data_IF_238185772155
#
_entry.id   IF_238185772155
#
_cell.length_a   1.000
_cell.length_b   1.000
_cell.length_c   1.000
_cell.angle_alpha   90.00
_cell.angle_beta   90.00
_cell.angle_gamma   90.00
#
_symmetry.space_group_name_H-M   'P 1'
#
loop_
_entity.id
_entity.type
_entity.pdbx_description
1 polymer ?
#
# COMPACT_ATOMS: atom_id res chain seq x y z
N UNK A 1 1.24 49.48 -63.96
CA UNK A 1 1.67 49.46 -62.49
C UNK A 1 0.55 48.32 -61.38
N UNK A 2 1.18 47.07 -61.07
CA UNK A 2 0.17 46.56 -60.24
C UNK A 2 0.72 46.63 -59.01
N UNK A 3 -0.49 46.86 -58.17
CA UNK A 3 -0.31 46.93 -56.36
C UNK A 3 -0.61 45.39 -55.84
N UNK A 4 0.61 45.06 -55.50
CA UNK A 4 0.54 43.58 -54.58
C UNK A 4 -0.17 43.67 -53.28
N UNK A 5 -0.80 42.64 -52.65
CA UNK A 5 -1.62 42.50 -51.88
C UNK A 5 -0.79 42.39 -50.23
N UNK A 6 -1.60 43.28 -49.51
CA UNK A 6 -0.91 43.51 -48.08
C UNK A 6 -0.62 42.35 -47.25
N UNK A 7 0.62 42.31 -46.41
CA UNK A 7 0.97 41.54 -46.09
C UNK A 7 -0.23 41.50 -44.30
N UNK A 8 -0.78 40.22 -43.87
CA UNK A 8 -1.29 39.79 -42.88
C UNK A 8 -0.88 40.29 -41.23
N UNK A 9 -1.32 40.78 -40.58
CA UNK A 9 -1.53 41.69 -39.01
C UNK A 9 -0.81 40.54 -38.36
N UNK A 10 -0.12 40.56 -37.57
CA UNK A 10 0.67 39.63 -36.51
C UNK A 10 -0.23 39.26 -35.61
N UNK A 11 -1.02 38.09 -35.12
CA UNK A 11 -1.45 37.44 -33.78
C UNK A 11 -0.89 37.82 -32.86
N UNK A 12 -2.20 38.51 -32.16
CA UNK A 12 -1.19 39.14 -30.68
C UNK A 12 -1.14 38.39 -29.91
N UNK A 13 0.45 37.90 -29.11
CA UNK A 13 0.87 37.42 -28.43
C UNK A 13 -0.38 37.02 -26.81
N UNK A 14 -0.81 36.30 -26.29
CA UNK A 14 -1.08 36.27 -25.28
C UNK A 14 -1.02 37.19 -23.97
N UNK A 15 -1.79 37.75 -22.98
CA UNK A 15 -1.07 38.52 -22.30
C UNK A 15 -0.76 37.36 -21.24
N UNK A 16 1.21 38.24 -20.49
CA UNK A 16 1.48 37.12 -19.44
C UNK A 16 1.01 36.96 -18.12
N UNK A 17 0.71 35.93 -17.91
CA UNK A 17 -0.30 35.37 -16.60
C UNK A 17 0.22 35.93 -15.67
N UNK A 18 -0.94 36.54 -14.73
CA UNK A 18 -1.17 37.07 -13.32
C UNK A 18 -0.21 36.19 -12.64
N UNK A 19 0.71 37.19 -11.55
CA UNK A 19 1.39 36.59 -10.46
C UNK A 19 0.33 36.84 -9.83
N UNK A 20 0.22 35.45 -8.66
CA UNK A 20 -0.43 35.14 -7.70
C UNK A 20 -2.26 33.93 -7.88
N UNK A 21 -2.32 33.66 -9.01
CA UNK A 21 -3.06 32.44 -9.19
C UNK A 21 -2.57 31.40 -8.66
N UNK A 22 -2.89 30.55 -7.63
CA UNK A 22 -3.02 29.12 -7.42
C UNK A 22 -2.81 28.58 -8.68
N UNK A 23 -1.41 27.89 -9.17
CA UNK A 23 -1.96 26.83 -10.15
C UNK A 23 -3.00 25.70 -9.60
N UNK A 24 -3.62 25.85 -10.94
CA UNK A 24 -4.72 24.59 -10.56
C UNK A 24 -4.26 23.12 -10.47
N UNK A 25 -3.22 22.38 -10.08
CA UNK A 25 -3.39 21.10 -10.46
C UNK A 25 -4.65 20.32 -10.78
N UNK A 26 -3.95 19.77 -11.92
CA UNK A 26 -4.89 18.85 -12.39
C UNK A 26 -5.04 18.03 -11.67
N UNK A 27 -6.39 17.21 -11.08
CA UNK A 27 -6.29 15.77 -10.50
C UNK A 27 -6.09 14.40 -11.79
N UNK A 28 -4.59 14.17 -10.85
CA UNK A 28 -3.72 12.98 -11.27
C UNK A 28 -4.45 11.93 -10.99
N UNK A 29 -4.98 10.98 -12.63
CA UNK A 29 -5.47 9.46 -12.45
C UNK A 29 -4.54 8.82 -13.00
N UNK A 30 -4.48 7.96 -11.58
CA UNK A 30 -3.17 6.32 -12.47
C UNK A 30 -4.06 5.31 -12.02
N UNK A 31 -3.94 4.45 -13.38
CA UNK A 31 -4.57 3.48 -12.95
C UNK A 31 -3.35 2.44 -12.84
N UNK A 32 -3.21 0.66 -12.59
CA UNK A 32 -1.89 -0.22 -12.97
C UNK A 32 -3.25 -1.59 -12.98
N UNK A 33 -3.35 -2.24 -13.54
CA UNK A 33 -4.23 -3.98 -13.96
C UNK A 33 -2.59 -4.77 -14.25
N UNK A 34 -2.91 -5.62 -13.13
CA UNK A 34 -1.86 -6.99 -13.49
C UNK A 34 -2.48 -8.18 -13.34
N UNK A 35 -2.57 -9.16 -14.40
CA UNK A 35 -2.48 -10.26 -13.69
C UNK A 35 -1.21 -11.56 -14.34
N UNK A 36 -1.26 -12.16 -13.00
CA UNK A 36 -0.39 -13.41 -13.00
C UNK A 36 -1.00 -14.96 -13.22
N UNK A 37 -0.30 -15.65 -13.92
CA UNK A 37 -0.55 -17.14 -14.08
C UNK A 37 0.32 -18.12 -14.57
N UNK A 38 -0.24 -19.08 -13.86
CA UNK A 38 1.01 -20.13 -13.82
C UNK A 38 1.23 -20.70 -15.11
N UNK A 39 2.48 -20.63 -15.69
CA UNK A 39 3.12 -21.20 -17.12
C UNK A 39 3.72 -22.23 -16.50
N UNK A 40 3.43 -23.68 -16.75
CA UNK A 40 4.22 -25.04 -16.08
C UNK A 40 5.45 -24.83 -15.29
N UNK A 41 4.72 -24.20 -13.98
CA UNK A 41 5.40 -24.27 -12.70
C UNK A 41 6.12 -23.01 -12.68
N UNK A 42 6.00 -22.12 -13.66
CA UNK A 42 6.69 -20.92 -13.58
C UNK A 42 5.19 -19.75 -13.57
N UNK A 43 5.19 -19.01 -11.86
CA UNK A 43 4.19 -17.76 -12.32
C UNK A 43 4.82 -16.80 -13.25
N UNK A 44 3.87 -16.15 -13.83
CA UNK A 44 4.18 -15.31 -15.00
C UNK A 44 3.63 -13.74 -14.96
N UNK A 45 4.13 -12.55 -14.71
CA UNK A 45 3.15 -11.67 -15.17
C UNK A 45 2.31 -11.46 -16.31
N UNK A 46 1.09 -11.85 -17.19
CA UNK A 46 0.77 -11.92 -18.60
C UNK A 46 -0.06 -10.77 -18.55
N UNK A 47 -0.96 -10.02 -17.51
CA UNK A 47 -1.33 -8.77 -18.29
C UNK A 47 -0.76 -7.61 -17.53
N UNK A 48 -0.64 -6.53 -17.84
CA UNK A 48 0.04 -5.18 -17.89
C UNK A 48 -0.52 -4.00 -18.39
N UNK A 49 -1.44 -3.67 -17.93
CA UNK A 49 -2.22 -2.45 -18.19
C UNK A 49 -2.16 -1.29 -17.39
N UNK A 50 -1.62 0.15 -17.91
CA UNK A 50 -1.93 1.38 -17.49
C UNK A 50 -2.15 2.06 -17.64
N UNK A 51 -2.38 3.61 -16.79
CA UNK A 51 -3.16 4.49 -17.52
C UNK A 51 -2.14 5.55 -16.21
N UNK A 52 -1.73 7.13 -16.63
CA UNK A 52 -1.25 7.75 -15.81
C UNK A 52 0.30 7.37 -15.37
N UNK A 53 0.62 7.94 -14.29
CA UNK A 53 2.44 7.58 -14.06
C UNK A 53 2.23 5.85 -13.24
N UNK A 54 1.05 5.41 -12.73
CA UNK A 54 1.44 3.95 -12.10
C UNK A 54 2.10 2.90 -13.33
N UNK A 55 3.48 2.46 -12.76
CA UNK A 55 4.03 0.97 -13.28
C UNK A 55 5.11 0.20 -12.59
N UNK A 56 4.85 -0.86 -13.42
CA UNK A 56 5.32 -1.79 -12.75
C UNK A 56 6.63 -2.12 -13.37
N UNK A 57 7.77 -2.19 -12.65
CA UNK A 57 9.18 -2.82 -13.24
C UNK A 57 9.25 -4.49 -13.72
N UNK A 58 10.09 -4.92 -14.10
CA UNK A 58 10.38 -6.16 -14.92
C UNK A 58 10.02 -6.91 -14.17
N UNK A 59 8.87 -8.34 -14.15
CA UNK A 59 9.30 -9.26 -12.87
C UNK A 59 10.39 -9.81 -12.48
N UNK A 60 10.79 -9.90 -11.54
CA UNK A 60 11.74 -10.80 -10.84
C UNK A 60 11.27 -11.84 -10.48
N UNK A 61 12.88 -12.91 -10.12
CA UNK A 61 12.28 -14.11 -9.65
C UNK A 61 13.27 -14.72 -8.50
N UNK A 62 13.40 -13.69 -7.59
CA UNK A 62 15.14 -13.80 -6.71
C UNK A 62 14.80 -14.25 -5.56
N UNK A 63 13.45 -15.79 -5.47
CA UNK A 63 13.69 -16.95 -4.73
C UNK A 63 13.39 -18.24 -5.88
N UNK A 64 12.54 -18.09 -6.46
CA UNK A 64 11.89 -19.36 -7.02
C UNK A 64 10.92 -18.89 -8.38
N UNK A 65 11.18 -19.65 -9.77
CA UNK A 65 10.40 -19.15 -10.71
C UNK A 65 8.31 -19.46 -10.68
N UNK A 66 8.50 -20.59 -9.12
CA UNK A 66 6.81 -20.01 -9.46
C UNK A 66 6.51 -19.57 -8.38
N UNK A 67 7.47 -18.15 -8.45
CA UNK A 67 6.60 -17.11 -7.12
C UNK A 67 7.72 -15.77 -8.14
N UNK A 68 6.64 -15.21 -8.89
CA UNK A 68 6.65 -13.62 -9.27
C UNK A 68 6.60 -12.56 -8.22
N UNK A 69 7.72 -11.77 -8.23
CA UNK A 69 7.67 -11.03 -7.70
C UNK A 69 7.36 -9.45 -9.17
N UNK A 70 6.96 -8.81 -8.21
CA UNK A 70 6.60 -7.30 -9.02
C UNK A 70 6.41 -5.93 -8.54
N UNK A 71 7.33 -5.26 -8.39
CA UNK A 71 7.70 -4.06 -8.09
C UNK A 71 6.73 -3.07 -8.45
N UNK A 72 5.95 -2.46 -8.08
CA UNK A 72 4.97 -1.02 -8.32
C UNK A 72 5.92 0.12 -8.05
N UNK A 73 5.64 1.06 -9.15
CA UNK A 73 6.11 2.15 -8.92
C UNK A 73 5.36 3.20 -9.51
N UNK A 74 5.09 4.29 -8.10
CA UNK A 74 4.64 5.87 -8.51
C UNK A 74 5.83 6.71 -9.17
N UNK A 75 6.16 6.88 -10.31
CA UNK A 75 7.18 7.86 -10.28
C UNK A 75 7.27 9.21 -10.08
N UNK A 76 5.98 9.89 -9.86
CA UNK A 76 5.49 11.19 -9.31
C UNK A 76 6.61 11.43 -7.73
N UNK A 77 6.91 12.14 -7.31
CA UNK A 77 7.42 12.27 -5.71
C UNK A 77 6.33 12.29 -4.77
N UNK A 78 4.88 11.87 -4.47
CA UNK A 78 4.25 11.88 -4.25
C UNK A 78 2.84 11.71 -4.19
N UNK A 79 1.92 12.17 -4.00
CA UNK A 79 0.54 11.28 -3.93
C UNK A 79 -0.14 13.44 -3.20
N UNK A 80 -0.95 13.88 -4.15
CA UNK A 80 -1.16 15.10 -3.94
C UNK A 80 -3.25 15.38 -3.93
N UNK A 81 -3.40 16.47 -3.12
CA UNK A 81 -4.64 16.58 -3.24
C UNK A 81 -5.72 16.93 -4.34
N UNK A 82 -6.08 15.56 -4.36
CA UNK A 82 -7.41 15.43 -5.81
C UNK A 82 -6.65 13.64 -6.66
N UNK A 83 -5.80 13.84 -6.56
CA UNK A 83 -4.86 12.83 -7.10
C UNK A 83 -5.72 10.95 -6.32
N UNK A 84 -5.39 10.38 -7.95
CA UNK A 84 -7.03 8.86 -7.61
C UNK A 84 -5.75 8.01 -8.15
N UNK A 85 -5.40 6.85 -7.25
CA UNK A 85 -4.52 5.86 -7.58
C UNK A 85 -5.40 4.25 -7.39
N UNK A 86 -5.00 3.92 -8.45
CA UNK A 86 -6.35 2.30 -8.91
C UNK A 86 -5.04 1.29 -9.18
N UNK A 87 -5.37 0.45 -8.32
CA UNK A 87 -3.95 -0.53 -8.44
C UNK A 87 -4.98 -1.70 -8.23
N UNK A 88 -5.18 -2.74 -9.48
CA UNK A 88 -5.72 -4.30 -9.35
C UNK A 88 -4.46 -5.28 -9.79
N UNK A 89 -4.76 -6.09 -9.25
CA UNK A 89 -3.85 -7.53 -9.13
C UNK A 89 -5.02 -8.92 -9.07
N UNK A 90 -4.99 -9.45 -10.35
CA UNK A 90 -5.34 -11.04 -10.49
C UNK A 90 -4.61 -12.23 -10.67
N UNK A 91 -4.59 -12.79 -9.41
CA UNK A 91 -3.58 -13.85 -8.82
C UNK A 91 -3.99 -15.56 -10.03
N UNK A 92 -3.85 -15.89 -10.88
CA UNK A 92 -4.76 -16.98 -11.33
C UNK A 92 -4.42 -18.36 -10.88
N UNK A 93 -5.00 -19.21 -11.15
CA UNK A 93 -4.59 -20.65 -10.65
C UNK A 93 -3.63 -21.02 -10.28
N UNK A 94 -3.37 -21.40 -9.04
CA UNK A 94 -1.87 -21.94 -8.77
C UNK A 94 -0.87 -20.91 -8.78
N UNK A 95 -0.98 -20.15 -9.28
CA UNK A 95 0.58 -18.89 -9.34
C UNK A 95 0.47 -18.18 -7.82
N UNK A 96 1.73 -17.94 -7.74
CA UNK A 96 2.72 -17.08 -6.24
C UNK A 96 2.87 -15.79 -6.75
N UNK A 97 2.63 -14.58 -6.52
CA UNK A 97 2.60 -12.80 -7.04
C UNK A 97 2.86 -12.79 -5.74
N UNK A 98 4.16 -11.83 -5.62
CA UNK A 98 4.65 -11.16 -4.35
C UNK A 98 4.38 -9.10 -4.75
N UNK A 99 3.34 -8.45 -4.37
CA UNK A 99 3.81 -7.18 -4.78
C UNK A 99 4.24 -6.20 -3.80
N UNK A 100 5.22 -5.42 -3.87
CA UNK A 100 5.88 -4.46 -3.41
C UNK A 100 6.06 -3.07 -3.54
N UNK A 101 6.49 -1.88 -3.61
CA UNK A 101 6.70 -0.56 -3.94
C UNK A 101 8.47 -0.80 -3.15
N UNK A 102 8.87 -0.02 -3.81
CA UNK A 102 10.74 0.22 -4.06
C UNK A 102 10.86 1.16 -2.57
N UNK A 103 9.83 1.97 -1.89
CA UNK A 103 9.99 3.07 -1.02
C UNK A 103 8.90 3.45 -0.70
N UNK A 104 8.68 4.51 0.26
CA UNK A 104 7.48 5.19 0.44
C UNK A 104 7.01 5.71 -0.23
N UNK A 105 5.53 5.72 0.53
CA UNK A 105 4.27 6.38 -0.51
C UNK A 105 4.16 8.00 0.23
N UNK A 106 4.46 8.72 -0.49
CA UNK A 106 4.51 10.25 0.13
C UNK A 106 3.20 10.89 -0.25
N UNK A 107 2.07 11.01 0.85
CA UNK A 107 0.66 11.96 0.68
C UNK A 107 0.70 13.42 1.15
N UNK A 108 0.63 14.29 0.45
CA UNK A 108 0.89 15.76 0.46
C UNK A 108 -0.52 16.31 1.27
N UNK A 109 -0.01 17.56 1.51
CA UNK A 109 -1.04 18.59 2.28
C UNK A 109 -2.20 18.75 1.20
N UNK A 110 -3.25 18.48 1.87
CA UNK A 110 -4.62 18.38 0.40
C UNK A 110 -4.46 20.34 -0.01
N UNK A 111 -5.15 20.40 -0.90
CA UNK A 111 -5.91 21.38 -1.42
C UNK A 111 -6.97 22.28 -1.74
N UNK A 112 -7.35 21.21 -0.60
CA UNK A 112 -8.93 21.42 -0.65
C UNK A 112 -9.49 19.88 -0.91
N UNK A 113 -8.93 19.96 -1.32
CA UNK A 113 -9.72 18.15 -2.26
C UNK A 113 -8.88 17.15 -1.79
N UNK A 114 -9.72 16.14 -1.78
CA UNK A 114 -8.98 14.78 -0.83
C UNK A 114 -8.65 13.42 -2.33
N UNK A 115 -7.36 13.00 -1.15
CA UNK A 115 -6.60 12.18 -2.65
C UNK A 115 -7.13 10.70 -2.13
N UNK A 116 -7.28 10.01 -3.15
CA UNK A 116 -7.40 8.57 -2.92
C UNK A 116 -6.83 7.22 -3.26
N UNK A 117 -6.40 6.13 -2.76
CA UNK A 117 -6.15 5.29 -3.51
C UNK A 117 -7.20 3.93 -3.04
N UNK A 118 -7.61 3.07 -4.43
CA UNK A 118 -8.09 1.80 -4.13
C UNK A 118 -7.45 0.80 -5.22
N UNK A 119 -6.80 -0.46 -4.14
CA UNK A 119 -5.77 -1.87 -4.44
C UNK A 119 -7.01 -2.76 -4.07
N UNK A 120 -7.57 -3.55 -5.59
CA UNK A 120 -8.58 -4.56 -5.82
C UNK A 120 -7.49 -5.86 -6.15
N UNK A 121 -7.54 -6.56 -5.25
CA UNK A 121 -6.79 -8.24 -4.85
C UNK A 121 -7.57 -9.04 -5.65
N UNK A 122 -7.43 -10.01 -6.49
CA UNK A 122 -8.01 -11.19 -6.70
C UNK A 122 -7.30 -12.44 -7.05
N UNK A 123 -7.58 -13.63 -5.82
CA UNK A 123 -6.88 -14.83 -5.86
C UNK A 123 -7.67 -16.18 -6.15
N UNK A 124 -7.48 -16.44 -7.54
CA UNK A 124 -7.96 -17.95 -7.71
C UNK A 124 -7.55 -19.02 -7.02
N UNK A 125 -7.92 -20.43 -7.00
CA UNK A 125 -8.02 -21.29 -6.23
C UNK A 125 -6.21 -22.08 -6.29
N UNK A 126 -6.11 -22.27 -5.29
CA UNK A 126 -4.78 -22.31 -4.64
C UNK A 126 -3.64 -21.55 -5.28
N UNK A 127 -3.99 -20.06 -5.19
CA UNK A 127 -3.59 -19.09 -6.01
C UNK A 127 -2.95 -18.40 -4.14
N UNK A 128 -1.56 -17.86 -3.91
CA UNK A 128 -0.80 -16.97 -2.94
C UNK A 128 -0.70 -15.67 -3.75
N UNK A 129 -1.18 -14.36 -2.85
CA UNK A 129 -1.35 -12.97 -2.93
C UNK A 129 -0.37 -12.28 -1.65
N UNK A 130 0.82 -11.92 -1.96
CA UNK A 130 1.36 -10.99 -0.78
C UNK A 130 1.37 -9.16 -1.42
N UNK A 131 0.81 -9.09 -0.85
CA UNK A 131 0.97 -7.39 -0.32
C UNK A 131 1.63 -6.87 0.23
N UNK A 132 2.90 -6.28 -0.04
CA UNK A 132 4.07 -5.98 0.81
C UNK A 132 4.76 -4.98 0.47
N UNK A 133 3.99 -3.38 0.36
CA UNK A 133 4.41 -2.38 -0.03
C UNK A 133 5.21 -1.66 1.27
N UNK A 134 6.02 -0.53 0.82
CA UNK A 134 6.83 -0.03 2.01
C UNK A 134 5.66 0.97 2.59
N UNK A 135 6.66 2.31 3.80
CA UNK A 135 5.36 2.59 4.11
C UNK A 135 4.83 3.79 3.80
N UNK A 136 3.63 4.03 4.07
CA UNK A 136 3.26 5.38 3.83
C UNK A 136 3.00 6.63 4.80
N UNK A 137 3.33 7.19 4.19
CA UNK A 137 3.74 8.18 4.98
C UNK A 137 2.82 9.69 4.74
N UNK A 138 1.82 10.27 5.91
CA UNK A 138 0.82 11.29 5.57
C UNK A 138 1.37 12.85 6.22
N UNK A 139 1.59 13.42 5.47
CA UNK A 139 2.58 15.14 5.25
C UNK A 139 1.40 15.73 6.13
N UNK A 140 1.62 16.54 7.23
CA UNK A 140 0.81 17.50 8.14
C UNK A 140 -0.13 18.32 7.03
N UNK A 141 -1.93 17.86 7.30
CA UNK A 141 -2.78 18.74 6.53
C UNK A 141 -3.07 17.71 5.74
N UNK A 142 -3.00 16.29 5.16
CA UNK A 142 -3.60 15.87 4.29
C UNK A 142 -4.56 15.23 4.46
N UNK A 143 -5.49 14.92 3.39
CA UNK A 143 -6.94 14.43 3.44
C UNK A 143 -6.44 13.18 2.55
N UNK A 144 -6.53 11.84 3.03
CA UNK A 144 -6.56 10.97 1.95
C UNK A 144 -7.72 9.76 2.53
N UNK A 145 -7.90 9.34 1.40
CA UNK A 145 -8.87 7.54 1.63
C UNK A 145 -8.05 6.20 0.79
N UNK A 146 -8.26 5.86 1.84
CA UNK A 146 -7.31 4.11 1.57
C UNK A 146 -8.66 3.01 1.34
N UNK A 147 -8.55 2.49 0.25
CA UNK A 147 -10.00 1.16 0.38
C UNK A 147 -8.60 0.09 -0.47
N UNK A 148 -8.77 -1.19 0.33
CA UNK A 148 -7.70 -2.04 0.04
C UNK A 148 -8.82 -3.66 0.71
N UNK A 149 -9.16 -4.16 -0.89
CA UNK A 149 -10.69 -5.11 -1.20
C UNK A 149 -9.76 -6.22 -1.54
N UNK A 150 -9.85 -7.62 -0.90
CA UNK A 150 -9.20 -8.96 -1.22
C UNK A 150 -10.10 -9.89 -1.65
N UNK A 151 -10.30 -10.83 -2.48
CA UNK A 151 -10.91 -11.52 -2.95
C UNK A 151 -10.16 -12.58 -2.61
N UNK A 152 -10.65 -13.70 -2.08
CA UNK A 152 -9.93 -14.99 -2.37
C UNK A 152 -10.74 -16.17 -2.71
N UNK A 153 -10.30 -17.27 -3.25
CA UNK A 153 -10.68 -18.63 -3.99
C UNK A 153 -10.93 -19.39 -2.45
N UNK A 154 -11.60 -20.73 -2.01
CA UNK A 154 -11.63 -20.72 -0.60
C UNK A 154 -10.58 -21.33 -0.35
N UNK A 155 -9.91 -22.08 -1.33
CA UNK A 155 -8.27 -22.47 -0.62
C UNK A 155 -6.95 -21.56 -1.02
N UNK A 156 -7.10 -19.93 -1.37
CA UNK A 156 -6.36 -19.02 -1.77
C UNK A 156 -5.84 -18.65 -0.74
N UNK A 157 -4.22 -18.26 -0.57
CA UNK A 157 -3.72 -17.34 0.57
C UNK A 157 -3.28 -16.02 0.06
N UNK A 158 -3.47 -15.06 1.45
CA UNK A 158 -3.21 -13.97 1.23
C UNK A 158 -2.52 -13.48 2.36
N UNK A 159 -1.11 -12.74 1.96
CA UNK A 159 -0.64 -12.40 3.11
C UNK A 159 -0.32 -10.59 2.83
N UNK A 160 -0.76 -9.46 4.13
CA UNK A 160 -1.13 -8.55 3.49
C UNK A 160 -0.07 -7.60 4.50
N UNK A 161 0.72 -6.69 4.24
CA UNK A 161 1.26 -5.23 5.14
C UNK A 161 1.03 -4.03 4.97
N UNK A 162 0.64 -3.36 5.85
CA UNK A 162 0.69 -2.00 6.06
C UNK A 162 1.46 -1.06 7.26
N UNK A 163 2.42 0.06 6.48
CA UNK A 163 3.01 0.41 7.77
C UNK A 163 2.58 2.12 7.23
N UNK A 164 2.11 3.15 8.56
CA UNK A 164 1.04 4.09 8.02
C UNK A 164 2.11 5.10 9.38
N UNK A 165 2.68 6.20 8.56
CA UNK A 165 3.63 6.92 9.51
C UNK A 165 2.79 8.65 9.05
N UNK A 166 2.03 8.61 10.62
CA UNK A 166 1.32 10.27 10.46
C UNK A 166 2.30 11.26 10.87
N UNK A 167 2.99 11.79 9.47
CA UNK A 167 3.96 13.70 9.85
C UNK A 167 5.66 12.64 9.96
N UNK A 168 6.43 13.72 9.13
CA UNK A 168 7.42 13.47 8.37
C UNK A 168 8.92 13.25 9.91
N UNK A 169 8.30 12.53 10.57
CA UNK A 169 8.83 12.51 12.42
C UNK A 169 10.20 12.87 11.87
N UNK A 170 11.27 12.57 11.17
CA UNK A 170 12.57 12.62 11.45
C UNK A 170 12.78 13.79 10.84
N UNK A 171 11.80 14.52 10.43
CA UNK A 171 12.08 15.83 9.83
C UNK A 171 11.22 17.08 11.03
N UNK A 172 10.95 16.13 12.15
CA UNK A 172 10.42 17.26 13.23
C UNK A 172 8.68 17.52 12.73
N UNK A 173 7.93 17.20 11.74
CA UNK A 173 6.84 17.19 11.46
C UNK A 173 6.19 16.18 12.16
N UNK A 174 5.01 16.38 12.94
CA UNK A 174 3.69 15.66 13.00
C UNK A 174 2.22 16.08 12.29
N UNK A 175 1.44 15.31 11.96
CA UNK A 175 -0.07 15.20 11.61
C UNK A 175 -0.68 15.65 12.74
N UNK A 176 -0.72 17.02 12.55
CA UNK A 176 -1.40 17.67 13.25
C UNK A 176 -2.97 18.09 12.87
N UNK A 177 -3.14 18.36 11.37
CA UNK A 177 -3.83 19.12 10.62
C UNK A 177 -4.55 18.01 9.80
N UNK A 178 -5.74 17.74 8.99
CA UNK A 178 -6.22 16.50 8.17
C UNK A 178 -6.71 15.36 8.71
N UNK A 179 -6.99 14.18 7.74
CA UNK A 179 -7.73 13.37 7.70
C UNK A 179 -7.25 12.31 7.00
N UNK A 180 -6.94 10.96 7.63
CA UNK A 180 -6.46 9.56 7.08
C UNK A 180 -7.75 8.61 7.32
N UNK A 181 -8.88 8.21 5.98
CA UNK A 181 -9.54 7.48 6.17
C UNK A 181 -9.11 6.41 5.53
N UNK A 182 -9.47 4.83 6.23
CA UNK A 182 -8.96 3.60 6.11
C UNK A 182 -10.31 2.70 5.85
N UNK A 183 -10.25 1.88 4.99
CA UNK A 183 -11.02 0.33 4.48
C UNK A 183 -10.23 -0.59 4.05
N UNK A 184 -10.44 -1.43 4.95
CA UNK A 184 -9.89 -2.78 4.17
C UNK A 184 -11.03 -3.80 4.41
N UNK A 185 -11.44 -4.55 3.31
CA UNK A 185 -12.58 -5.95 3.55
C UNK A 185 -11.71 -7.24 2.72
N UNK A 186 -12.12 -8.14 3.35
CA UNK A 186 -11.23 -9.39 2.46
C UNK A 186 -12.44 -10.64 2.51
N UNK A 187 -12.79 -11.26 1.81
CA UNK A 187 -13.61 -12.11 1.30
C UNK A 187 -13.14 -13.15 1.02
N UNK A 188 -13.12 -14.62 1.67
CA UNK A 188 -12.60 -16.02 1.05
C UNK A 188 -13.74 -16.91 1.13
N UNK A 189 -13.54 -17.71 -0.42
CA UNK A 189 -14.76 -18.27 -0.64
C UNK A 189 -16.35 -17.81 -0.35
N UNK A 190 -16.22 -16.53 -1.00
CA UNK A 190 -17.14 -15.77 -1.27
C UNK A 190 -17.61 -15.20 0.10
N UNK A 191 -17.44 -15.53 1.21
CA UNK A 191 -17.87 -15.36 2.58
C UNK A 191 -16.87 -13.51 3.00
N UNK A 192 -17.32 -12.58 3.52
CA UNK A 192 -16.54 -11.74 4.45
C UNK A 192 -15.97 -12.09 5.93
N UNK A 193 -14.29 -12.13 5.59
CA UNK A 193 -13.92 -12.99 6.78
C UNK A 193 -13.21 -11.96 7.58
N UNK A 194 -12.61 -10.79 7.11
CA UNK A 194 -12.52 -9.74 7.68
C UNK A 194 -13.02 -7.94 7.10
N UNK A 195 -13.39 -6.91 7.87
CA UNK A 195 -13.59 -5.59 7.49
C UNK A 195 -13.22 -5.52 8.51
N UNK A 196 -12.82 -3.86 8.15
CA UNK A 196 -12.13 -2.85 9.41
C UNK A 196 -12.29 -1.40 8.64
N UNK A 197 -13.15 -0.37 9.24
CA UNK A 197 -13.13 0.42 8.62
C UNK A 197 -12.55 1.43 9.63
N UNK A 198 -12.02 2.85 9.62
CA UNK A 198 -11.39 3.50 10.09
C UNK A 198 -11.22 4.60 9.83
N UNK A 199 -11.42 6.39 10.85
CA UNK A 199 -11.09 7.43 9.97
C UNK A 199 -10.24 8.33 11.71
N UNK A 200 -8.84 8.35 10.76
CA UNK A 200 -8.33 9.41 11.58
C UNK A 200 -8.50 10.89 11.51
N UNK A 201 -8.63 11.68 12.34
CA UNK A 201 -8.59 13.28 12.28
C UNK A 201 -7.66 13.74 13.57
N UNK A 202 -6.62 14.20 12.84
CA UNK A 202 -5.67 15.08 13.70
C UNK A 202 -6.32 16.32 14.60
N UNK A 203 -6.87 16.43 13.90
CA UNK A 203 -7.20 17.74 14.46
C UNK A 203 -7.81 18.11 16.10
N UNK A 204 -7.86 19.10 17.22
CA UNK A 204 -7.92 18.58 18.81
C UNK A 204 -7.02 17.84 19.36
N UNK A 205 -6.24 17.49 18.68
CA UNK A 205 -4.88 16.28 19.06
C UNK A 205 -6.23 14.83 19.73
N UNK A 206 -6.59 15.00 18.77
CA UNK A 206 -7.86 13.32 18.81
C UNK A 206 -6.66 12.23 18.57
N UNK A 207 -5.29 12.66 17.91
CA UNK A 207 -4.44 11.04 17.58
C UNK A 207 -3.55 10.70 18.97
N UNK A 208 -3.40 11.72 20.29
CA UNK A 208 -3.01 12.07 21.15
C UNK A 208 -4.01 11.00 22.09
N UNK A 209 -5.26 10.21 22.06
CA UNK A 209 -5.84 10.10 22.94
C UNK A 209 -5.65 7.86 22.86
N UNK A 210 -5.77 7.95 24.18
CA UNK A 210 -5.23 6.46 24.29
C UNK A 210 -6.44 5.38 23.66
N UNK A 211 -7.55 5.66 22.99
CA UNK A 211 -8.14 4.93 21.59
C UNK A 211 -7.86 4.93 20.77
N UNK A 212 -6.81 6.09 20.25
CA UNK A 212 -6.55 6.33 18.86
C UNK A 212 -5.05 6.19 19.08
N UNK A 213 -3.86 7.01 18.42
CA UNK A 213 -2.94 6.37 18.84
C UNK A 213 -1.75 6.28 19.77
N UNK A 214 -2.75 6.72 20.52
CA UNK A 214 -1.59 7.17 22.33
C UNK A 214 -0.64 8.20 22.36
N UNK A 215 -0.32 8.91 21.21
CA UNK A 215 0.46 9.92 20.95
C UNK A 215 1.46 8.97 20.04
N UNK A 216 1.56 7.81 19.67
CA UNK A 216 2.41 7.54 18.68
C UNK A 216 1.95 7.83 17.27
N UNK A 217 3.13 7.59 16.45
CA UNK A 217 2.87 8.51 14.82
C UNK A 217 2.91 7.40 13.83
N UNK A 218 3.25 6.27 14.29
CA UNK A 218 3.80 5.15 13.31
C UNK A 218 2.28 3.96 13.64
N UNK A 219 1.86 3.20 12.68
CA UNK A 219 0.73 2.12 13.16
C UNK A 219 1.92 0.81 11.61
N UNK A 220 1.68 -0.12 12.57
CA UNK A 220 1.72 -1.60 11.52
C UNK A 220 0.50 -2.24 11.49
N UNK A 221 0.46 -3.05 10.41
CA UNK A 221 -0.65 -3.88 10.22
C UNK A 221 -0.10 -4.85 9.26
N UNK A 222 -0.05 -6.52 10.27
CA UNK A 222 0.33 -7.60 9.16
C UNK A 222 -0.93 -8.72 9.53
N UNK A 223 -1.45 -8.94 8.15
CA UNK A 223 -2.93 -9.48 8.22
C UNK A 223 -2.86 -11.16 7.37
N UNK A 224 -2.73 -12.23 7.58
CA UNK A 224 -2.66 -13.68 6.80
C UNK A 224 -4.29 -14.47 6.74
N UNK A 225 -4.05 -14.40 5.84
CA UNK A 225 -5.99 -15.49 5.09
C UNK A 225 -4.78 -16.64 4.43
N UNK A 226 -5.48 -17.55 4.93
CA UNK A 226 -4.88 -19.08 4.61
C UNK A 226 -5.51 -19.93 5.31
N UNK A 227 -5.18 -21.39 4.89
CA UNK A 227 -5.34 -22.27 6.09
C UNK A 227 -4.19 -22.61 6.92
N UNK A 228 -4.60 -23.73 7.75
CA UNK A 228 -3.46 -23.60 8.99
C UNK A 228 -3.54 -22.27 9.73
N UNK A 229 -4.45 -21.39 9.98
CA UNK A 229 -4.16 -20.59 11.20
C UNK A 229 -5.10 -21.12 12.25
N UNK A 230 -4.14 -21.52 12.85
CA UNK A 230 -4.42 -21.91 14.12
C UNK A 230 -3.19 -21.09 15.56
N UNK A 231 -3.91 -21.66 17.07
CA UNK A 231 -2.98 -21.22 18.36
C UNK A 231 -1.62 -21.49 18.06
N UNK A 232 -1.59 -22.53 17.55
CA UNK A 232 -0.06 -22.56 17.79
C UNK A 232 1.06 -22.14 16.82
N UNK A 233 0.50 -21.51 15.92
CA UNK A 233 0.94 -19.54 14.75
C UNK A 233 0.82 -18.87 15.87
N UNK A 234 -0.17 -18.96 16.53
CA UNK A 234 -0.81 -17.50 16.85
C UNK A 234 0.77 -17.10 18.38
N UNK A 235 0.82 -18.69 19.02
CA UNK A 235 1.60 -18.61 20.13
C UNK A 235 3.16 -18.22 19.71
N UNK A 236 3.67 -19.06 18.67
CA UNK A 236 4.50 -18.47 18.06
C UNK A 236 5.16 -17.76 17.55
N UNK A 237 4.37 -16.64 16.71
CA UNK A 237 3.60 -14.88 16.38
C UNK A 237 4.19 -14.12 17.68
N UNK A 238 3.50 -14.45 19.02
CA UNK A 238 3.18 -13.37 19.84
C UNK A 238 4.63 -13.62 20.34
N UNK A 239 5.05 -15.25 20.72
CA UNK A 239 6.83 -15.24 21.00
C UNK A 239 7.68 -14.47 20.52
N UNK A 240 7.65 -14.42 19.28
CA UNK A 240 8.84 -14.28 18.41
C UNK A 240 8.83 -12.19 18.11
N UNK A 241 7.45 -11.80 18.20
CA UNK A 241 6.94 -10.31 18.09
C UNK A 241 7.87 -9.70 19.60
N UNK A 242 7.25 -10.36 20.79
CA UNK A 242 7.75 -10.28 21.92
C UNK A 242 9.07 -10.22 22.21
N UNK A 243 10.14 -11.18 21.87
CA UNK A 243 11.37 -11.58 21.60
C UNK A 243 12.14 -10.35 21.78
N UNK A 244 11.71 -9.53 20.60
CA UNK A 244 12.65 -8.71 20.29
C UNK A 244 12.56 -7.66 21.15
N UNK A 245 11.82 -7.29 22.12
CA UNK A 245 12.06 -6.47 23.11
C UNK A 245 12.29 -4.59 22.38
N UNK A 246 11.45 -4.80 21.04
CA UNK A 246 11.55 -3.67 20.40
C UNK A 246 10.76 -2.09 20.70
N UNK A 247 10.72 -1.18 20.66
CA UNK A 247 10.36 0.51 21.50
C UNK A 247 8.80 0.02 20.45
N UNK A 248 7.92 0.60 21.57
CA UNK A 248 6.17 -0.13 21.28
C UNK A 248 5.51 -0.41 21.99
N UNK A 249 4.19 -1.03 21.28
CA UNK A 249 3.44 -1.56 21.42
C UNK A 249 3.04 -2.81 20.25
N UNK A 250 2.44 -4.10 20.91
CA UNK A 250 3.15 -4.64 19.78
C UNK A 250 1.53 -6.12 19.89
N UNK A 251 0.83 -6.32 18.74
CA UNK A 251 0.12 -7.44 19.71
C UNK A 251 -0.73 -8.18 18.22
N UNK A 252 -0.53 -9.50 18.91
CA UNK A 252 -1.43 -10.41 17.44
C UNK A 252 -2.66 -11.33 17.66
N UNK A 253 -3.95 -11.27 17.01
CA UNK A 253 -5.02 -12.15 16.91
C UNK A 253 -5.35 -12.86 16.07
N UNK A 254 -5.85 -14.29 16.59
CA UNK A 254 -6.52 -14.87 15.54
C UNK A 254 -7.93 -15.19 15.82
N UNK A 255 -8.98 -14.46 14.74
CA UNK A 255 -9.80 -14.51 14.62
C UNK A 255 -10.92 -15.33 13.24
N UNK A 256 -10.93 -16.73 13.56
CA UNK A 256 -11.37 -17.53 12.65
C UNK A 256 -10.02 -17.87 11.86
N UNK A 257 -10.06 -18.11 10.66
CA UNK A 257 -9.40 -18.12 9.04
C UNK A 257 -8.50 -16.83 9.20
N UNK A 258 -8.43 -15.24 10.08
CA UNK A 258 -7.04 -14.76 9.95
C UNK A 258 -6.58 -14.32 11.44
N UNK A 259 -5.32 -14.15 10.46
CA UNK A 259 -4.68 -13.64 11.30
C UNK A 259 -4.04 -12.24 11.78
N UNK A 260 -4.09 -11.90 12.55
CA UNK A 260 -3.56 -10.32 12.44
C UNK A 260 -2.92 -9.64 13.09
N UNK A 261 -2.05 -9.41 13.32
CA UNK A 261 -0.23 -8.73 14.13
C UNK A 261 -0.44 -7.21 14.00
N UNK A 262 -0.31 -6.59 15.06
CA UNK A 262 -0.70 -5.02 14.79
C UNK A 262 0.82 -4.31 15.91
N UNK A 263 1.58 -3.29 15.03
CA UNK A 263 2.37 -2.38 16.19
C UNK A 263 1.98 -0.99 16.20
N UNK A 264 2.48 -0.52 17.11
CA UNK A 264 2.38 1.48 17.07
C UNK A 264 3.04 1.71 17.95
N UNK A 265 3.91 2.55 17.74
CA UNK A 265 5.43 3.21 17.66
C UNK A 265 5.70 4.78 17.37
N UNK A 266 6.96 4.95 17.67
CA UNK A 266 7.52 6.18 17.02
C UNK A 266 8.63 6.60 15.72
N UNK A 267 8.66 5.38 15.50
CA UNK A 267 9.77 4.35 14.54
C UNK A 267 9.71 3.50 12.77
N UNK A 268 9.72 4.35 12.19
CA UNK A 268 8.94 3.08 11.03
C UNK A 268 10.00 2.25 10.76
N UNK A 269 11.40 2.59 11.25
CA UNK A 269 12.63 1.60 11.36
C UNK A 269 12.27 0.43 12.14
N UNK A 270 11.83 0.67 13.41
CA UNK A 270 11.29 -0.26 14.22
C UNK A 270 9.86 -1.06 13.85
N UNK A 271 9.26 -0.34 13.23
CA UNK A 271 7.69 -0.78 12.92
C UNK A 271 8.14 -2.28 11.57
N UNK A 272 8.93 -1.70 10.61
CA UNK A 272 10.05 -2.75 9.66
C UNK A 272 10.29 -4.02 10.30
N UNK A 273 11.40 -3.79 11.70
CA UNK A 273 12.34 -5.00 12.29
C UNK A 273 10.98 -5.93 12.48
N UNK A 274 9.41 -4.98 13.19
CA UNK A 274 8.46 -5.79 13.37
C UNK A 274 7.96 -6.78 12.77
N UNK A 275 7.68 -5.94 11.61
CA UNK A 275 7.08 -6.82 10.57
C UNK A 275 7.80 -7.50 9.65
N UNK A 276 8.74 -7.57 9.40
CA UNK A 276 9.81 -8.91 8.83
C UNK A 276 9.77 -9.81 10.04
N UNK A 277 10.12 -9.41 11.51
CA UNK A 277 9.78 -10.77 11.82
C UNK A 277 8.79 -11.56 11.80
N UNK A 278 7.47 -11.13 12.41
CA UNK A 278 6.09 -11.16 12.21
C UNK A 278 5.75 -11.87 10.95
N UNK A 279 6.58 -11.46 9.31
CA UNK A 279 6.76 -12.29 8.37
C UNK A 279 7.35 -13.45 8.20
N UNK A 280 7.99 -13.33 8.98
CA UNK A 280 9.48 -14.27 8.83
C UNK A 280 8.33 -15.83 9.52
N UNK A 281 7.85 -15.61 10.31
CA UNK A 281 6.76 -16.89 11.23
C UNK A 281 5.83 -16.78 10.32
N UNK A 282 5.25 -16.21 9.89
CA UNK A 282 3.71 -16.09 8.69
C UNK A 282 3.79 -16.65 7.21
N UNK A 283 5.12 -16.15 6.76
CA UNK A 283 4.82 -16.60 5.29
C UNK A 283 4.96 -17.73 5.04
N UNK A 284 5.69 -18.40 6.13
CA UNK A 284 5.70 -20.36 5.80
C UNK A 284 4.71 -21.02 6.11
N UNK A 285 3.90 -20.05 7.06
CA UNK A 285 2.75 -21.13 7.84
C UNK A 285 1.67 -20.94 6.42
N UNK A 286 1.33 -19.53 5.53
CA UNK A 286 1.22 -18.86 4.84
C UNK A 286 0.84 -19.69 3.42
N UNK A 287 2.29 -19.78 3.25
CA UNK A 287 2.50 -19.57 1.82
C UNK A 287 3.63 -21.39 1.39
N UNK A 288 4.00 -21.80 2.53
CA UNK A 288 4.63 -23.04 2.04
C UNK A 288 6.17 -22.76 1.64
N UNK A 289 6.45 -21.13 1.77
CA UNK A 289 8.01 -20.78 1.77
C UNK A 289 8.52 -20.02 2.55
N UNK A 290 10.27 -20.23 2.53
CA UNK A 290 10.87 -19.55 3.27
C UNK A 290 10.66 -17.98 3.29
N UNK A 291 10.62 -16.64 4.12
CA UNK A 291 10.98 -15.53 4.11
C UNK A 291 12.06 -14.98 3.63
N UNK A 292 12.20 -15.01 2.32
CA UNK A 292 13.40 -14.10 1.99
C UNK A 292 13.12 -12.86 2.00
N UNK A 293 13.89 -12.05 2.59
CA UNK A 293 13.93 -10.24 2.68
C UNK A 293 13.85 -10.08 0.85
N UNK A 294 12.85 -9.12 0.94
CA UNK A 294 12.91 -8.55 -0.97
C UNK A 294 14.25 -7.69 -1.11
N UNK A 295 15.11 -7.97 -2.08
CA UNK A 295 16.41 -6.82 -2.30
C UNK A 295 16.15 -5.49 -2.30
N UNK A 296 14.77 -5.07 -3.07
CA UNK A 296 14.59 -3.86 -2.79
C UNK A 296 13.96 -3.16 -1.32
N UNK A 297 14.25 -4.02 -0.64
CA UNK A 297 13.76 -3.21 0.73
C UNK A 297 15.14 -2.77 1.45
N UNK A 298 16.08 -3.15 0.70
CA UNK A 298 17.82 -2.73 1.29
C UNK A 298 18.29 -1.99 0.15
N UNK A 299 17.45 -1.65 -0.85
CA UNK A 299 17.95 -0.59 -1.08
C UNK A 299 17.45 0.80 -0.82
#
# INVERSE_FOLDING_TARGET
MKRLPGHPEPASLPAPATPGAPLRHAPDQARLALGFADDKGTTRLMRRQHFGPLRVQKPLYPEDPSICHAIIVHPPGGIVGGDQLSITAEVGERAHALLTTPGAGKWYRANGQSSRQAVRLDAAGGATLEWLPQETIFFDGADVRMEHEVTLAADAAYLGAEILCFGRTASGETFNTGAVSQRTSIRRGGKLVWFEQGRLQAEAGAMQGPLALDGQTICGTLIAVGDGMDAALLGRLRETIGALQLEGRSGATLMKQVLIARYMGQSSLVARQWLHAAWHVLRPAVTGKDAAIPRIWNT
#
